data_IF_378085840766
#
_entry.id   IF_378085840766
#
_cell.length_a   1.000
_cell.length_b   1.000
_cell.length_c   1.000
_cell.angle_alpha   90.00
_cell.angle_beta   90.00
_cell.angle_gamma   90.00
#
_symmetry.space_group_name_H-M   'P 1'
#
loop_
_entity.id
_entity.type
_entity.pdbx_description
1 polymer ?
#
# COMPACT_ATOMS: atom_id res chain seq x y z
N UNK A 1 17.13 30.79 -0.86
CA UNK A 1 17.23 31.21 -2.21
C UNK A 1 15.67 31.76 -2.67
N UNK A 2 15.69 33.08 -2.49
CA UNK A 2 14.83 33.77 -3.63
C UNK A 2 14.58 32.83 -4.78
N UNK A 3 13.46 32.67 -5.11
CA UNK A 3 12.70 32.86 -6.06
C UNK A 3 12.83 33.58 -7.37
N UNK A 4 13.11 34.00 -8.60
CA UNK A 4 13.11 34.98 -9.54
C UNK A 4 11.70 35.91 -9.59
N UNK A 5 10.95 35.20 -8.84
CA UNK A 5 9.37 35.54 -8.48
C UNK A 5 9.11 36.19 -7.18
N UNK A 6 10.27 36.47 -6.57
CA UNK A 6 10.22 37.02 -5.18
C UNK A 6 9.33 36.65 -3.73
N UNK A 7 8.51 35.61 -4.15
CA UNK A 7 8.25 34.61 -3.32
C UNK A 7 9.35 33.81 -2.55
N UNK A 8 9.37 33.59 -1.38
CA UNK A 8 10.18 32.43 -0.64
C UNK A 8 9.25 31.09 -1.03
N UNK A 9 10.83 30.56 -2.11
CA UNK A 9 10.60 29.21 -2.03
C UNK A 9 11.03 28.20 -0.43
N UNK A 10 10.11 28.55 0.28
CA UNK A 10 9.35 27.02 1.35
C UNK A 10 10.16 25.61 0.72
N UNK A 11 11.57 24.79 0.81
CA UNK A 11 11.65 23.61 1.11
C UNK A 11 10.67 22.95 1.27
N UNK A 12 9.88 23.70 2.42
CA UNK A 12 8.64 22.79 3.02
C UNK A 12 7.70 22.40 1.80
N UNK A 13 7.13 22.99 1.41
CA UNK A 13 6.03 23.02 0.06
C UNK A 13 6.21 21.72 -0.61
N UNK A 14 7.70 21.80 -1.42
CA UNK A 14 8.25 20.53 -1.99
C UNK A 14 8.14 19.22 -1.20
N UNK A 15 8.52 19.32 0.03
CA UNK A 15 8.33 18.63 1.24
C UNK A 15 6.72 18.23 1.35
N UNK A 16 5.76 19.01 1.83
CA UNK A 16 4.45 19.06 1.41
C UNK A 16 3.86 18.03 0.44
N UNK A 17 3.72 18.61 -0.16
CA UNK A 17 3.46 18.17 -1.80
C UNK A 17 4.25 16.62 -2.08
N UNK A 18 5.43 16.42 -1.64
CA UNK A 18 6.39 15.48 -2.05
C UNK A 18 6.00 14.13 -1.05
N UNK A 19 4.94 14.55 0.32
CA UNK A 19 4.40 13.79 1.27
C UNK A 19 3.06 13.57 1.24
N UNK A 20 2.60 14.44 0.70
CA UNK A 20 1.15 13.76 0.62
C UNK A 20 1.20 12.86 -1.29
N UNK A 21 1.77 12.88 -1.78
CA UNK A 21 1.78 12.22 -3.12
C UNK A 21 2.41 10.79 -2.99
N UNK A 22 3.34 10.56 -1.65
CA UNK A 22 3.93 9.21 -1.16
C UNK A 22 2.96 8.05 -1.24
N UNK A 23 1.79 8.64 -0.10
CA UNK A 23 0.76 7.19 0.14
C UNK A 23 0.31 6.72 -1.20
N UNK A 24 -0.21 7.88 -2.07
CA UNK A 24 -0.82 7.70 -3.29
C UNK A 24 0.05 6.86 -4.28
N UNK A 25 1.26 6.75 -4.07
CA UNK A 25 1.92 6.07 -4.98
C UNK A 25 2.89 4.69 -4.33
N UNK A 26 2.99 4.36 -3.09
CA UNK A 26 2.84 3.52 -2.41
C UNK A 26 1.58 2.35 -2.72
N UNK A 27 0.37 3.17 -2.52
CA UNK A 27 -0.83 2.32 -3.27
C UNK A 27 -1.30 1.97 -4.25
N UNK A 28 -0.36 2.89 -5.13
CA UNK A 28 -0.61 2.38 -6.76
C UNK A 28 0.42 0.95 -7.15
N UNK A 29 1.47 1.43 -6.49
CA UNK A 29 2.32 -0.02 -6.86
C UNK A 29 2.32 -0.90 -5.24
N UNK A 30 1.38 -0.76 -4.76
CA UNK A 30 0.40 -2.12 -3.66
C UNK A 30 -0.63 -2.57 -5.08
N UNK A 31 -1.08 -1.98 -5.88
CA UNK A 31 -2.33 -2.18 -6.52
C UNK A 31 -1.38 -2.80 -7.99
N UNK A 32 -0.63 -2.34 -8.56
CA UNK A 32 0.59 -2.95 -9.58
C UNK A 32 0.56 -4.43 -9.05
N UNK A 33 1.23 -4.30 -8.00
CA UNK A 33 1.53 -5.81 -7.42
C UNK A 33 0.56 -6.71 -7.25
N UNK A 34 -0.79 -6.19 -7.04
CA UNK A 34 -1.69 -7.16 -6.61
C UNK A 34 -2.52 -7.52 -8.31
N UNK A 35 -2.55 -6.66 -9.34
CA UNK A 35 -2.84 -6.96 -10.53
C UNK A 35 -1.54 -7.88 -11.42
N UNK A 36 -0.56 -7.95 -11.00
CA UNK A 36 0.14 -8.79 -11.45
C UNK A 36 0.17 -10.41 -10.79
N UNK A 37 -0.13 -10.37 -9.55
CA UNK A 37 -0.17 -11.51 -8.90
C UNK A 37 -1.09 -12.09 -9.70
N UNK A 38 -2.37 -11.23 -9.91
CA UNK A 38 -3.32 -11.98 -10.54
C UNK A 38 -3.06 -12.59 -11.90
N UNK A 39 -2.73 -11.66 -12.71
CA UNK A 39 -2.16 -12.30 -13.86
C UNK A 39 -1.05 -13.04 -13.97
N UNK A 40 -0.13 -13.40 -13.46
CA UNK A 40 0.57 -14.48 -12.67
C UNK A 40 0.33 -15.65 -12.82
N UNK A 41 -0.88 -15.28 -11.58
CA UNK A 41 -1.54 -16.86 -11.38
C UNK A 41 -2.14 -16.94 -12.94
N UNK A 42 -3.51 -16.47 -13.20
CA UNK A 42 -3.66 -16.59 -14.54
C UNK A 42 -2.83 -17.20 -15.78
N UNK A 43 -1.65 -16.77 -15.67
CA UNK A 43 -0.81 -17.37 -16.53
C UNK A 43 -0.18 -18.43 -16.50
N UNK A 44 0.45 -18.40 -15.39
CA UNK A 44 0.49 -20.00 -14.42
C UNK A 44 -0.47 -21.14 -14.60
N UNK A 45 -1.72 -20.87 -14.70
CA UNK A 45 -2.78 -21.62 -14.40
C UNK A 45 -2.91 -22.24 -15.63
N UNK A 46 -3.09 -21.24 -16.82
CA UNK A 46 -2.77 -21.71 -17.98
C UNK A 46 -1.81 -22.61 -18.71
N UNK A 47 -0.32 -22.57 -18.41
CA UNK A 47 0.60 -23.70 -18.60
C UNK A 47 0.49 -24.98 -17.72
N UNK A 48 0.51 -25.05 -16.30
CA UNK A 48 0.39 -25.67 -15.14
C UNK A 48 -0.82 -25.41 -14.29
N UNK A 49 -1.93 -26.16 -14.71
CA UNK A 49 -3.64 -25.64 -13.78
C UNK A 49 -3.16 -25.90 -12.46
N UNK A 50 -2.28 -27.30 -12.08
CA UNK A 50 -2.36 -27.65 -10.37
C UNK A 50 -1.04 -26.84 -9.47
N UNK A 51 -0.61 -25.71 -10.04
CA UNK A 51 0.59 -25.25 -9.66
C UNK A 51 -0.69 -23.95 -8.93
N UNK A 52 -1.69 -23.63 -9.25
CA UNK A 52 -2.72 -22.22 -8.54
C UNK A 52 -4.12 -23.29 -8.23
N UNK A 53 -4.02 -23.19 -6.90
CA UNK A 53 -4.82 -23.79 -5.92
C UNK A 53 -6.37 -22.92 -5.61
N UNK A 54 -7.11 -23.06 -5.55
CA UNK A 54 -8.38 -22.11 -5.03
C UNK A 54 -8.08 -20.98 -4.51
N UNK A 55 -7.39 -21.89 -2.88
CA UNK A 55 -7.09 -20.26 -1.79
C UNK A 55 -6.38 -19.55 -2.33
N UNK A 56 -5.34 -19.69 -3.40
CA UNK A 56 -4.45 -18.54 -3.98
C UNK A 56 -5.16 -17.43 -4.85
N UNK A 57 -6.65 -18.47 -5.54
CA UNK A 57 -7.31 -17.25 -5.91
C UNK A 57 -7.74 -16.82 -5.65
N UNK A 58 -9.20 -17.11 -4.20
CA UNK A 58 -9.46 -16.62 -3.69
C UNK A 58 -8.45 -15.18 -2.92
N UNK A 59 -7.47 -15.90 -2.73
CA UNK A 59 -6.57 -14.41 -2.14
C UNK A 59 -6.23 -13.45 -2.89
N UNK A 60 -5.64 -13.87 -3.97
CA UNK A 60 -5.16 -12.99 -5.01
C UNK A 60 -6.14 -11.94 -5.54
N UNK A 61 -7.46 -12.31 -5.88
CA UNK A 61 -8.61 -11.97 -6.38
C UNK A 61 -9.25 -10.62 -4.82
N UNK A 62 -9.15 -10.88 -3.90
CA UNK A 62 -8.91 -10.59 -2.36
C UNK A 62 -8.81 -9.21 -2.30
N UNK A 63 -7.10 -9.61 -2.50
CA UNK A 63 -6.00 -8.28 -2.48
C UNK A 63 -6.33 -7.59 -3.35
N UNK A 64 -6.35 -7.94 -4.78
CA UNK A 64 -6.89 -7.20 -6.25
C UNK A 64 -8.12 -5.91 -5.74
N UNK A 65 -9.00 -6.79 -4.99
CA UNK A 65 -10.16 -5.41 -4.70
C UNK A 65 -10.05 -4.83 -3.88
N UNK A 66 -9.62 -5.08 -2.32
CA UNK A 66 -8.97 -4.11 -1.41
C UNK A 66 -7.67 -2.72 -1.74
N UNK A 67 -6.61 -3.38 -2.73
CA UNK A 67 -6.14 -2.75 -3.40
C UNK A 67 -6.66 -1.00 -3.71
N UNK A 68 -8.08 -1.96 -4.50
CA UNK A 68 -8.64 -0.34 -5.07
C UNK A 68 -9.50 0.20 -4.38
N UNK A 69 -10.09 -0.29 -3.25
CA UNK A 69 -10.51 0.67 -2.21
C UNK A 69 -9.62 1.13 -2.03
N UNK A 70 -8.47 0.30 -1.30
CA UNK A 70 -7.42 1.49 -0.32
C UNK A 70 -7.21 2.64 -1.23
N UNK A 71 -6.71 2.52 -2.83
CA UNK A 71 -6.13 3.53 -3.96
C UNK A 71 -7.54 4.57 -3.42
N UNK A 72 -8.91 4.00 -3.42
CA UNK A 72 -9.34 5.21 -3.32
C UNK A 72 -9.52 5.82 -2.06
N UNK A 73 -8.79 5.64 -1.03
CA UNK A 73 -8.62 5.65 -0.12
C UNK A 73 -7.47 7.00 0.24
N UNK A 74 -6.47 6.61 -0.19
CA UNK A 74 -5.38 7.41 -0.64
C UNK A 74 -5.72 8.29 -1.69
N UNK A 75 -6.81 8.27 -2.59
CA UNK A 75 -6.81 9.65 -3.03
C UNK A 75 -7.74 10.62 -2.41
N UNK A 76 -8.32 10.39 -1.60
CA UNK A 76 -9.70 11.36 -0.19
C UNK A 76 -8.60 11.64 0.72
N UNK A 77 -7.38 10.83 1.27
CA UNK A 77 -6.65 11.55 2.06
C UNK A 77 -5.96 12.52 1.36
N UNK A 78 -5.29 12.26 0.21
CA UNK A 78 -5.13 14.06 -0.34
C UNK A 78 -6.15 14.92 -0.50
N UNK A 79 -7.39 14.84 -0.39
CA UNK A 79 -8.52 15.48 -0.12
C UNK A 79 -8.55 16.38 1.38
N UNK A 80 -7.63 15.91 2.42
CA UNK A 80 -7.60 15.89 3.84
C UNK A 80 -8.91 15.39 4.44
N UNK A 81 -9.39 13.84 4.07
CA UNK A 81 -10.65 13.38 5.05
C UNK A 81 -10.08 12.61 5.85
N UNK A 82 -10.23 13.13 7.39
CA UNK A 82 -9.22 12.27 8.55
C UNK A 82 -9.77 10.39 8.68
N UNK A 83 -11.03 10.27 8.50
CA UNK A 83 -11.58 8.69 7.88
C UNK A 83 -10.42 8.39 7.11
N UNK A 84 -10.45 8.78 6.01
CA UNK A 84 -9.33 8.04 5.10
C UNK A 84 -8.24 7.64 5.66
N UNK A 85 -7.44 8.22 6.22
CA UNK A 85 -6.16 8.25 6.87
C UNK A 85 -6.36 7.44 8.03
N UNK A 86 -7.62 7.23 9.02
CA UNK A 86 -7.28 6.18 9.78
C UNK A 86 -7.64 4.77 9.05
N UNK A 87 -8.44 4.63 8.67
CA UNK A 87 -8.89 3.47 7.67
C UNK A 87 -7.21 2.49 6.79
N UNK A 88 -6.68 3.69 6.11
CA UNK A 88 -5.74 3.44 5.45
C UNK A 88 -4.35 2.87 6.72
N UNK A 89 -4.34 3.65 7.55
CA UNK A 89 -3.58 3.27 8.61
C UNK A 89 -3.87 1.89 9.38
N UNK A 90 -4.97 1.42 8.93
CA UNK A 90 -5.40 -0.01 10.01
C UNK A 90 -5.22 -0.67 9.17
N UNK A 91 -5.81 -0.60 7.59
CA UNK A 91 -5.08 -1.07 6.76
C UNK A 91 -3.92 -1.78 6.23
N UNK A 92 -3.23 -1.03 6.35
CA UNK A 92 -1.77 -1.06 6.04
C UNK A 92 -1.01 -1.66 7.22
N UNK A 93 -0.95 -1.90 8.35
CA UNK A 93 -0.86 -2.32 9.54
C UNK A 93 -1.17 -3.50 9.78
N UNK A 94 -2.56 -3.80 9.67
CA UNK A 94 -3.26 -5.49 9.91
C UNK A 94 -2.88 -5.95 8.51
N UNK A 95 -2.89 -5.50 7.60
CA UNK A 95 -2.22 -6.42 6.23
C UNK A 95 -0.28 -6.57 6.48
N UNK A 96 -0.09 -5.51 6.92
CA UNK A 96 1.70 -6.22 6.94
C UNK A 96 1.90 -7.21 8.05
N UNK A 97 1.05 -6.92 9.11
CA UNK A 97 0.90 -8.13 10.28
C UNK A 97 0.50 -9.44 9.55
N UNK A 98 -0.12 -9.62 8.85
CA UNK A 98 -1.30 -10.19 8.15
C UNK A 98 -0.28 -11.17 7.23
N UNK A 99 0.61 -11.00 6.63
CA UNK A 99 1.59 -11.04 5.55
C UNK A 99 2.98 -11.30 6.29
N UNK A 100 3.17 -10.81 7.46
CA UNK A 100 4.83 -11.45 7.99
C UNK A 100 4.21 -12.87 8.98
N UNK A 101 2.85 -12.83 9.11
CA UNK A 101 2.40 -14.16 10.05
C UNK A 101 2.12 -15.18 8.52
N UNK A 102 1.59 -14.58 7.83
CA UNK A 102 1.80 -15.85 6.82
C UNK A 102 3.17 -16.38 6.10
N UNK A 103 4.16 -15.19 6.25
CA UNK A 103 5.42 -15.67 6.27
C UNK A 103 5.92 -16.24 7.00
N UNK A 104 6.39 -16.53 7.98
CA UNK A 104 6.65 -17.07 9.70
C UNK A 104 5.82 -18.52 9.73
N UNK A 105 4.65 -18.63 8.88
CA UNK A 105 4.05 -19.93 9.61
C UNK A 105 4.81 -21.21 8.54
N UNK A 106 5.84 -21.81 9.28
CA UNK A 106 6.30 -23.37 8.21
C UNK A 106 5.63 -24.06 7.34
N UNK A 107 4.13 -24.31 8.12
CA UNK A 107 2.94 -25.14 7.14
C UNK A 107 1.99 -24.12 6.18
N UNK A 108 2.63 -23.32 5.69
CA UNK A 108 2.00 -22.35 5.25
C UNK A 108 0.73 -23.05 3.52
N UNK A 109 0.14 -23.14 3.25
CA UNK A 109 -0.77 -23.45 2.18
C UNK A 109 -0.76 -23.32 0.97
N UNK A 110 0.47 -22.05 0.94
CA UNK A 110 0.82 -21.39 -0.18
C UNK A 110 2.42 -21.54 -0.76
N UNK A 111 2.17 -21.88 -1.88
CA UNK A 111 3.33 -21.83 -2.57
C UNK A 111 4.61 -21.13 -2.74
N UNK A 112 5.60 -21.36 -2.46
CA UNK A 112 6.99 -20.37 -2.42
C UNK A 112 6.94 -19.31 -3.10
N UNK A 113 6.47 -19.23 -4.59
CA UNK A 113 6.46 -17.80 -5.19
C UNK A 113 5.71 -17.51 -4.70
N UNK A 114 4.30 -17.47 -4.04
CA UNK A 114 3.21 -16.70 -3.87
C UNK A 114 3.37 -16.16 -2.91
N UNK A 115 4.40 -16.91 -1.84
CA UNK A 115 5.02 -16.05 -0.21
C UNK A 115 6.01 -14.69 -0.43
N UNK A 116 6.67 -15.34 -2.11
CA UNK A 116 7.63 -14.02 -1.47
C UNK A 116 7.05 -12.77 -2.28
N UNK A 117 6.25 -13.44 -3.47
CA UNK A 117 5.42 -11.86 -3.88
C UNK A 117 4.37 -11.25 -2.72
N UNK A 118 3.89 -11.62 -1.77
CA UNK A 118 3.40 -11.19 -0.55
C UNK A 118 4.27 -10.99 0.06
N UNK A 119 5.44 -11.27 0.34
CA UNK A 119 6.74 -10.23 1.41
C UNK A 119 6.96 -9.30 0.36
N UNK A 120 6.74 -9.02 -0.43
CA UNK A 120 7.18 -7.91 -1.35
C UNK A 120 5.78 -6.71 -1.09
N UNK A 121 4.76 -6.97 -1.16
CA UNK A 121 3.63 -6.54 -0.79
C UNK A 121 3.30 -6.12 0.26
N UNK A 122 3.83 -7.00 1.59
CA UNK A 122 4.03 -6.55 2.81
C UNK A 122 5.08 -5.05 3.45
N UNK A 123 5.82 -5.36 2.70
CA UNK A 123 7.20 -4.36 2.37
C UNK A 123 6.51 -2.78 1.95
N UNK A 124 5.43 -3.30 1.21
CA UNK A 124 4.85 -1.81 0.41
C UNK A 124 3.60 -1.26 2.06
N UNK A 125 3.37 -2.33 2.10
CA UNK A 125 2.23 -1.98 3.10
C UNK A 125 3.13 -1.04 4.42
N UNK A 126 4.08 -1.72 5.00
CA UNK A 126 4.50 -1.43 5.78
C UNK A 126 5.56 -0.33 5.59
N UNK A 127 6.03 0.01 4.73
CA UNK A 127 6.69 1.76 4.00
C UNK A 127 5.35 2.56 4.02
N UNK A 128 4.36 2.04 3.70
CA UNK A 128 2.73 3.20 3.82
C UNK A 128 2.78 3.43 5.69
N UNK A 129 2.57 2.20 6.05
CA UNK A 129 2.52 2.70 7.41
C UNK A 129 3.42 3.56 8.70
N UNK A 130 4.44 3.12 7.99
CA UNK A 130 5.57 4.01 8.73
C UNK A 130 5.36 5.60 8.20
N UNK A 131 5.25 5.92 7.00
CA UNK A 131 4.82 6.92 5.85
C UNK A 131 3.93 7.89 7.16
N UNK A 132 2.29 6.86 6.86
CA UNK A 132 1.26 7.68 7.62
C UNK A 132 1.44 7.70 9.33
N UNK A 133 2.28 7.32 9.92
CA UNK A 133 2.67 7.33 11.29
C UNK A 133 3.93 8.62 11.55
N UNK A 134 4.44 9.09 10.31
CA UNK A 134 4.96 10.06 10.65
C UNK A 134 4.45 11.64 11.22
N UNK A 135 5.14 12.10 12.81
CA UNK A 135 4.78 12.94 13.26
C UNK A 135 4.27 14.23 12.05
N UNK A 136 5.13 14.76 11.29
CA UNK A 136 4.75 15.55 9.85
C UNK A 136 3.33 15.55 9.34
N UNK A 137 2.79 14.35 8.83
CA UNK A 137 1.79 14.11 8.47
C UNK A 137 0.38 14.18 9.55
N UNK A 138 0.56 13.76 11.03
CA UNK A 138 -0.26 13.80 11.94
C UNK A 138 -0.43 15.38 12.22
N UNK A 139 0.52 16.30 12.51
CA UNK A 139 0.57 17.31 12.61
C UNK A 139 -0.39 18.35 11.62
N UNK A 140 -0.21 17.75 10.59
CA UNK A 140 -1.29 18.02 9.20
C UNK A 140 -2.94 18.16 8.96
N UNK A 141 -3.03 16.78 10.24
CA UNK A 141 -4.37 16.72 10.30
C UNK A 141 -4.94 16.88 11.63
N UNK A 142 -3.81 17.10 12.73
CA UNK A 142 -4.52 18.24 13.70
C UNK A 142 -5.28 19.47 14.05
N UNK A 143 -6.27 19.89 14.63
CA UNK A 143 -6.62 21.35 14.41
C UNK A 143 -5.36 22.11 15.11
N UNK A 144 -4.92 23.32 15.03
CA UNK A 144 -3.95 23.98 15.88
C UNK A 144 -5.40 24.58 17.25
N UNK A 145 -4.91 24.33 18.28
CA UNK A 145 -5.71 24.51 19.84
C UNK A 145 -4.76 25.98 20.00
#
# INVERSE_FOLDING_TARGET
>A
MLGPDGYWRTPVLHSVYGMTSTPLRLMQLFTALSAALLTACALLYAVDPPAVNGVVWIRAAGILALSFLSLRWAAQLRRGHRGAYRRLLWVSIAGSLGIAALALLPDSPFPLWFRLEQSAQGLVLLALAATLLRPSLRATLEPTR
#
